data_IF_935513178898
#
_entry.id   IF_935513178898
#
_cell.length_a   1.000
_cell.length_b   1.000
_cell.length_c   1.000
_cell.angle_alpha   90.00
_cell.angle_beta   90.00
_cell.angle_gamma   90.00
#
_symmetry.space_group_name_H-M   'P 1'
#
loop_
_entity.id
_entity.type
_entity.pdbx_description
1 polymer ?
#
# COMPACT_ATOMS: atom_id res chain seq x y z
N UNK A 1 -3.21 16.03 -1.56
CA UNK A 1 -3.48 14.05 -1.59
C UNK A 1 -4.36 13.35 -1.90
N UNK A 2 -4.77 12.89 -2.97
CA UNK A 2 -5.75 12.15 -2.74
C UNK A 2 -5.45 10.87 -2.12
N UNK A 3 -6.31 9.96 -1.03
CA UNK A 3 -6.20 8.61 -0.99
C UNK A 3 -7.04 7.71 -1.22
N UNK A 4 -6.58 6.72 -1.69
CA UNK A 4 -7.49 5.76 -1.91
C UNK A 4 -7.40 4.58 -1.01
N UNK A 5 -8.30 4.23 -0.30
CA UNK A 5 -8.69 2.93 0.79
C UNK A 5 -8.72 1.54 -0.14
N UNK A 6 -7.95 0.73 0.28
CA UNK A 6 -8.06 -0.82 0.26
C UNK A 6 -8.52 -1.25 1.39
N UNK A 7 -9.28 -1.88 2.07
CA UNK A 7 -10.00 -3.43 3.01
C UNK A 7 -9.08 -4.16 2.44
N UNK A 8 -8.21 -5.14 2.98
CA UNK A 8 -7.88 -6.38 2.89
C UNK A 8 -8.23 -7.34 4.22
N UNK A 9 -8.94 -6.90 5.24
CA UNK A 9 -9.02 -7.84 6.02
C UNK A 9 -10.22 -9.33 5.79
N UNK A 10 -10.82 -8.85 4.88
CA UNK A 10 -11.56 -10.07 4.49
C UNK A 10 -11.40 -10.65 2.74
N UNK A 11 -10.17 -10.29 2.60
CA UNK A 11 -9.51 -10.94 1.09
C UNK A 11 -8.65 -12.08 1.39
N UNK A 12 -8.64 -13.07 0.57
CA UNK A 12 -8.12 -14.24 1.06
C UNK A 12 -6.49 -13.83 0.79
N UNK A 13 -5.03 -14.26 1.90
CA UNK A 13 -4.14 -13.85 2.09
C UNK A 13 -3.73 -14.16 0.07
N UNK A 14 -3.74 -15.36 -0.41
CA UNK A 14 -3.40 -15.11 -1.63
C UNK A 14 -3.59 -14.20 -2.53
N UNK A 15 -5.07 -13.63 -2.61
CA UNK A 15 -5.22 -12.47 -3.55
C UNK A 15 -5.40 -11.17 -2.88
N UNK A 16 -4.53 -10.98 -1.86
CA UNK A 16 -4.22 -9.77 -1.38
C UNK A 16 -2.98 -8.97 -2.02
N UNK A 17 -1.77 -9.36 -2.66
CA UNK A 17 -0.38 -8.91 -3.24
C UNK A 17 -1.24 -8.06 -4.39
N UNK A 18 -1.70 -9.73 -5.35
CA UNK A 18 -2.65 -9.02 -7.12
C UNK A 18 -3.08 -7.72 -6.95
N UNK A 19 -4.24 -7.89 -5.97
CA UNK A 19 -4.85 -6.71 -5.88
C UNK A 19 -4.48 -5.22 -5.49
N UNK A 20 -3.44 -5.28 -4.37
CA UNK A 20 -2.75 -4.39 -4.09
C UNK A 20 -1.88 -3.54 -5.16
N UNK A 21 -1.29 -4.69 -5.74
CA UNK A 21 -0.51 -3.92 -7.18
C UNK A 21 -1.19 -3.84 -7.76
N UNK A 22 -2.22 -4.09 -8.20
CA UNK A 22 -3.36 -3.66 -9.47
C UNK A 22 -3.83 -2.00 -9.14
N UNK A 23 -4.39 -1.73 -7.71
CA UNK A 23 -4.64 -1.06 -6.81
C UNK A 23 -3.86 0.24 -6.98
N UNK A 24 -2.69 -0.23 -6.69
CA UNK A 24 -1.41 0.75 -6.54
C UNK A 24 -0.89 1.11 -8.24
N UNK A 25 -0.94 0.61 -8.95
CA UNK A 25 -1.13 0.81 -10.40
C UNK A 25 -2.12 1.47 -10.65
N UNK A 26 -3.02 1.30 -10.89
CA UNK A 26 -4.27 2.35 -11.03
C UNK A 26 -4.23 3.48 -10.90
N UNK A 27 -3.03 4.02 -9.28
CA UNK A 27 -3.38 5.13 -8.78
C UNK A 27 -2.54 6.19 -9.83
N UNK A 28 -2.75 7.33 -10.21
CA UNK A 28 -2.20 8.51 -10.20
C UNK A 28 -0.88 9.05 -9.76
N UNK A 29 0.18 9.51 -10.54
CA UNK A 29 1.15 10.35 -10.00
C UNK A 29 0.94 11.06 -8.67
N UNK A 30 1.64 10.53 -7.71
CA UNK A 30 1.10 11.65 -6.57
C UNK A 30 0.20 11.48 -5.59
N UNK A 31 -0.72 10.12 -6.23
CA UNK A 31 -1.70 9.87 -5.10
C UNK A 31 -1.10 9.14 -3.74
N UNK A 32 -1.76 8.32 -2.80
CA UNK A 32 -1.75 7.23 -1.50
C UNK A 32 -2.54 6.34 -1.98
N UNK A 33 -2.00 5.12 -1.77
CA UNK A 33 -2.91 3.61 -1.51
C UNK A 33 -2.73 3.51 0.04
N UNK A 34 -3.73 3.43 0.59
CA UNK A 34 -4.46 3.62 1.80
C UNK A 34 -4.75 1.95 2.38
N UNK A 35 -3.80 0.97 2.89
CA UNK A 35 -4.08 -0.14 3.00
C UNK A 35 -4.70 -0.69 4.64
N UNK A 36 -5.81 -1.74 4.62
CA UNK A 36 -6.38 -1.74 6.16
C UNK A 36 -5.71 -3.45 6.32
N UNK A 37 -4.97 -3.39 6.89
CA UNK A 37 -4.79 -5.43 6.95
C UNK A 37 -4.54 -5.64 8.54
N UNK A 38 -5.21 -7.12 8.55
CA UNK A 38 -5.30 -7.57 10.03
C UNK A 38 -3.56 -8.11 10.52
N UNK A 39 -2.99 -7.91 9.58
CA UNK A 39 -1.66 -8.64 9.93
C UNK A 39 -0.44 -7.42 9.66
N UNK A 40 0.93 -7.45 9.88
CA UNK A 40 2.15 -6.62 9.51
C UNK A 40 2.12 -6.45 8.49
N UNK A 41 2.04 -5.49 7.76
CA UNK A 41 2.57 -5.27 6.24
C UNK A 41 3.82 -5.30 5.75
N UNK A 42 4.37 -5.51 6.45
CA UNK A 42 5.95 -5.40 6.15
C UNK A 42 6.98 -6.19 5.47
N UNK A 43 6.22 -7.47 5.15
CA UNK A 43 6.70 -8.43 3.94
C UNK A 43 6.67 -7.56 2.69
N UNK A 44 5.07 -6.97 2.74
CA UNK A 44 4.85 -6.61 1.26
C UNK A 44 5.05 -5.14 1.23
N UNK A 45 5.67 -4.16 2.18
CA UNK A 45 6.72 -3.32 2.32
C UNK A 45 7.83 -3.57 1.45
N UNK A 46 8.46 -4.62 1.41
CA UNK A 46 10.10 -5.17 0.94
C UNK A 46 9.13 -5.73 -0.22
N UNK A 47 8.66 -6.04 -0.55
CA UNK A 47 8.15 -6.51 -2.36
C UNK A 47 7.58 -5.49 -2.81
N UNK A 48 7.17 -4.51 -2.66
CA UNK A 48 6.97 -3.11 -3.37
C UNK A 48 7.68 -2.49 -3.65
N UNK A 49 8.61 -2.65 -2.22
CA UNK A 49 10.27 -1.34 -3.04
C UNK A 49 10.83 -1.88 -3.65
N UNK A 50 10.85 -3.54 -4.13
CA UNK A 50 11.95 -4.17 -4.69
C UNK A 50 11.37 -4.45 -6.18
N UNK A 51 9.89 -4.11 -6.39
CA UNK A 51 9.13 -4.90 -7.91
C UNK A 51 8.61 -3.43 -8.23
N UNK A 52 8.15 -2.10 -7.50
CA UNK A 52 7.89 -1.43 -7.56
C UNK A 52 8.22 0.13 -8.01
N UNK A 53 8.81 0.49 -8.95
CA UNK A 53 9.81 1.25 -9.41
C UNK A 53 8.91 3.05 -8.84
N UNK A 54 7.73 2.72 -9.45
CA UNK A 54 6.91 4.11 -8.62
C UNK A 54 6.86 4.68 -6.97
N UNK A 55 6.75 2.97 -6.43
CA UNK A 55 6.57 3.67 -5.20
C UNK A 55 7.57 3.95 -4.15
N UNK A 56 7.22 5.45 -3.45
CA UNK A 56 7.85 6.04 -2.79
C UNK A 56 7.81 5.25 -1.25
N UNK A 57 9.33 4.53 -1.04
CA UNK A 57 9.05 3.87 0.01
C UNK A 57 9.70 5.00 1.34
N UNK A 58 10.44 5.85 0.84
CA UNK A 58 10.54 7.11 1.94
C UNK A 58 9.68 7.79 2.14
N UNK A 59 8.27 8.12 1.76
CA UNK A 59 7.28 8.32 2.13
C UNK A 59 6.22 7.49 2.63
N UNK A 60 6.73 6.14 2.93
CA UNK A 60 5.64 4.86 3.36
C UNK A 60 5.70 5.51 4.57
N UNK A 61 4.08 4.98 5.43
CA UNK A 61 3.86 4.89 6.60
C UNK A 61 3.33 3.49 7.45
N UNK A 62 3.63 3.46 8.34
CA UNK A 62 2.66 2.61 8.91
C UNK A 62 2.17 2.69 10.29
N UNK A 63 0.82 2.22 11.20
CA UNK A 63 0.03 2.63 11.86
C UNK A 63 -0.62 1.61 12.26
N UNK A 64 -0.30 0.82 13.47
CA UNK A 64 -1.26 0.06 14.27
C UNK A 64 -2.22 0.38 15.24
N UNK A 65 -3.26 0.46 14.64
CA UNK A 65 -4.45 0.99 15.38
C UNK A 65 -5.39 0.15 16.29
N UNK A 66 -4.74 -1.03 16.09
CA UNK A 66 -5.57 -2.00 17.19
C UNK A 66 -4.85 -3.84 17.22
N UNK A 67 -5.45 -4.65 18.03
CA UNK A 67 -4.39 -5.80 18.02
C UNK A 67 -4.59 -6.42 16.20
N UNK A 68 -5.16 -6.08 15.84
CA UNK A 68 -5.17 -6.89 14.58
C UNK A 68 -5.46 -5.57 13.28
N UNK A 69 -5.39 -4.55 13.65
CA UNK A 69 -5.64 -3.80 12.55
C UNK A 69 -4.37 -3.00 12.20
N UNK A 70 -3.89 -3.36 11.08
CA UNK A 70 -2.71 -2.59 10.50
C UNK A 70 -3.10 -1.46 9.14
N UNK A 71 -2.76 -0.27 9.57
CA UNK A 71 -3.24 0.96 8.46
C UNK A 71 -1.74 1.20 7.46
N UNK A 72 -1.76 1.23 6.59
CA UNK A 72 -0.24 1.65 5.71
C UNK A 72 -0.24 2.09 4.89
N UNK A 73 0.33 3.51 4.43
CA UNK A 73 -0.07 4.42 3.42
C UNK A 73 1.23 3.93 2.68
N UNK A 74 0.84 3.74 1.10
CA UNK A 74 1.58 3.43 0.20
C UNK A 74 1.91 4.78 -1.01
N UNK A 75 2.52 5.61 -1.14
CA UNK A 75 2.35 6.92 -1.70
C UNK A 75 3.49 6.20 -3.38
N UNK A 76 2.61 7.20 -3.95
CA UNK A 76 3.16 6.78 -5.36
C UNK A 76 3.82 8.20 -6.28
N UNK A 77 5.15 7.97 -6.33
CA UNK A 77 6.24 9.30 -6.69
C UNK A 77 5.40 10.08 -7.81
N UNK A 78 5.58 11.49 -7.32
CA UNK A 78 5.47 12.26 -8.34
C UNK A 78 5.48 12.07 -10.05
N UNK A 79 5.45 11.90 -11.06
CA UNK A 79 6.10 11.89 -12.29
C UNK A 79 7.09 13.69 -12.41
N UNK A 80 7.99 13.40 -12.44
CA UNK A 80 9.04 14.69 -12.88
C UNK A 80 8.35 15.73 -13.64
N UNK A 81 8.18 16.72 -13.79
CA UNK A 81 7.64 17.23 -14.89
C UNK A 81 8.43 17.34 -16.25
#
# INVERSE_FOLDING_TARGET
MAATTLDLRDVPPAERHPKIRDAFAALESGETLELVNDHDPKPLFYEMRAEVDSFDADGYEMERRGPTEFVASLPKHARPE
#
